data_IF_084661090832
#
_entry.id   IF_084661090832
#
_cell.length_a   1.000
_cell.length_b   1.000
_cell.length_c   1.000
_cell.angle_alpha   90.00
_cell.angle_beta   90.00
_cell.angle_gamma   90.00
#
_symmetry.space_group_name_H-M   'P 1'
#
loop_
_entity.id
_entity.type
_entity.pdbx_description
1 polymer ?
#
# COMPACT_ATOMS: atom_id res chain seq x y z
N UNK A 1 -14.46 4.00 -12.24
CA UNK A 1 -13.71 5.31 -11.78
C UNK A 1 -12.21 5.54 -12.44
N UNK A 2 -12.10 6.66 -12.66
CA UNK A 2 -10.83 7.32 -13.54
C UNK A 2 -10.12 8.16 -12.23
N UNK A 3 -8.70 7.01 -12.74
CA UNK A 3 -7.45 7.01 -11.54
C UNK A 3 -6.86 8.59 -12.29
N UNK A 4 -6.35 9.19 -11.31
CA UNK A 4 -5.63 10.62 -10.96
C UNK A 4 -4.80 10.44 -12.63
N UNK A 5 -4.33 11.32 -12.95
CA UNK A 5 -3.33 11.43 -14.32
C UNK A 5 -1.32 11.04 -14.10
N UNK A 6 -1.70 10.85 -12.51
CA UNK A 6 -0.42 10.73 -12.23
C UNK A 6 0.44 8.46 -12.19
N UNK A 7 -1.14 8.26 -12.44
CA UNK A 7 -0.98 6.69 -12.38
C UNK A 7 -0.14 6.53 -12.91
N UNK A 8 -0.25 7.41 -14.53
CA UNK A 8 0.24 6.14 -15.97
C UNK A 8 1.74 6.27 -15.62
N UNK A 9 2.18 7.20 -14.92
CA UNK A 9 3.87 7.98 -14.46
C UNK A 9 4.20 6.56 -13.98
N UNK A 10 3.99 6.27 -13.24
CA UNK A 10 4.20 4.70 -12.17
C UNK A 10 4.66 3.64 -12.65
N UNK A 11 3.34 3.14 -13.78
CA UNK A 11 3.14 2.04 -14.54
C UNK A 11 3.66 2.09 -15.75
N UNK A 12 5.00 1.70 -15.61
CA UNK A 12 5.43 1.39 -17.09
C UNK A 12 5.15 0.31 -17.80
N UNK A 13 3.87 0.17 -18.14
CA UNK A 13 2.63 -1.04 -18.76
C UNK A 13 2.18 -0.65 -18.30
N UNK A 14 1.54 0.06 -19.89
CA UNK A 14 0.49 0.92 -20.13
C UNK A 14 -0.47 0.01 -20.60
N UNK A 15 -0.32 -1.14 -20.99
CA UNK A 15 -1.00 -2.14 -21.43
C UNK A 15 -2.22 -2.82 -20.19
N UNK A 16 -1.08 -2.67 -19.68
CA UNK A 16 -2.42 -3.79 -18.30
C UNK A 16 -2.96 -2.92 -17.60
N UNK A 17 -2.49 -1.08 -17.32
CA UNK A 17 -3.29 -0.58 -16.55
C UNK A 17 -4.87 -0.46 -17.27
N UNK A 18 -4.96 -0.19 -18.77
CA UNK A 18 -6.22 -0.12 -20.06
C UNK A 18 -6.79 -1.51 -19.84
N UNK A 19 -6.07 -2.85 -19.84
CA UNK A 19 -7.20 -3.86 -19.45
C UNK A 19 -7.50 -3.92 -18.06
N UNK A 20 -6.79 -3.81 -17.06
CA UNK A 20 -7.28 -3.51 -15.39
C UNK A 20 -8.51 -2.25 -15.27
N UNK A 21 -8.63 -1.43 -16.57
CA UNK A 21 -9.39 -0.24 -16.52
C UNK A 21 -10.95 -0.90 -16.75
N UNK A 22 -10.71 -1.24 -18.25
CA UNK A 22 -11.63 -2.01 -19.08
C UNK A 22 -12.32 -2.77 -18.56
N UNK A 23 -12.14 -3.78 -17.71
CA UNK A 23 -12.78 -5.27 -16.90
C UNK A 23 -14.22 -4.20 -16.40
N UNK A 24 -14.99 -5.46 -15.95
CA UNK A 24 -15.74 -5.19 -15.57
C UNK A 24 -15.94 -4.75 -14.05
N UNK A 25 -17.15 -3.40 -13.35
CA UNK A 25 -16.30 -2.45 -11.85
C UNK A 25 -17.80 -2.96 -11.51
N UNK A 26 -18.00 -4.23 -10.15
CA UNK A 26 -18.52 -4.50 -9.69
C UNK A 26 -18.24 -3.52 -8.10
N UNK A 27 -19.60 -2.88 -7.72
CA UNK A 27 -19.11 -1.76 -6.98
C UNK A 27 -18.94 -2.41 -5.74
N UNK A 28 -18.25 -1.64 -4.97
CA UNK A 28 -17.27 -1.88 -3.40
C UNK A 28 -18.46 -2.61 -2.41
N UNK A 29 -19.77 -2.13 -2.50
CA UNK A 29 -21.09 -2.79 -1.54
C UNK A 29 -21.89 -3.47 -2.27
N UNK A 30 -21.70 -3.88 -3.84
CA UNK A 30 -22.41 -5.36 -4.36
C UNK A 30 -22.31 -6.28 -3.66
N UNK A 31 -23.24 -7.18 -3.68
CA UNK A 31 -22.77 -8.63 -3.08
C UNK A 31 -21.90 -9.30 -4.19
N UNK A 32 -20.68 -9.69 -3.25
CA UNK A 32 -19.41 -10.10 -4.12
C UNK A 32 -19.65 -12.06 -3.82
N UNK A 33 -20.70 -12.56 -3.19
CA UNK A 33 -20.11 -13.89 -2.65
C UNK A 33 -20.01 -14.67 -4.17
N UNK A 34 -20.72 -14.49 -5.25
CA UNK A 34 -20.75 -15.13 -6.43
C UNK A 34 -19.09 -15.48 -7.51
N UNK A 35 -18.36 -14.46 -7.04
CA UNK A 35 -17.27 -13.99 -7.73
C UNK A 35 -16.52 -14.69 -7.47
N UNK A 36 -15.79 -15.92 -8.56
CA UNK A 36 -14.49 -16.56 -8.08
C UNK A 36 -13.27 -16.17 -7.76
N UNK A 37 -13.25 -17.16 -6.58
CA UNK A 37 -11.95 -16.29 -5.99
C UNK A 37 -10.52 -16.54 -6.86
N UNK A 38 -9.36 -15.28 -6.88
CA UNK A 38 -8.34 -14.88 -7.42
C UNK A 38 -9.17 -14.86 -9.36
N UNK A 39 -10.49 -14.64 -9.20
CA UNK A 39 -10.06 -14.05 -10.69
C UNK A 39 -10.16 -12.63 -10.83
N UNK A 40 -9.79 -11.51 -11.71
CA UNK A 40 -9.81 -10.74 -11.92
C UNK A 40 -10.53 -9.61 -12.01
N UNK A 41 -11.64 -10.26 -11.80
CA UNK A 41 -12.56 -9.20 -11.53
C UNK A 41 -13.05 -9.28 -9.85
N UNK A 42 -12.67 -10.46 -9.33
CA UNK A 42 -12.79 -10.02 -7.81
C UNK A 42 -11.41 -9.65 -7.40
N UNK A 43 -10.33 -9.36 -7.82
CA UNK A 43 -9.11 -8.57 -7.74
C UNK A 43 -9.16 -7.34 -7.77
N UNK A 44 -10.20 -6.78 -8.67
CA UNK A 44 -10.52 -5.30 -9.60
C UNK A 44 -11.81 -4.81 -8.33
N UNK A 45 -12.79 -5.84 -7.99
CA UNK A 45 -13.61 -5.69 -6.41
C UNK A 45 -12.42 -5.15 -5.01
N UNK A 46 -12.18 -5.99 -5.30
CA UNK A 46 -10.85 -5.88 -4.11
C UNK A 46 -10.06 -4.64 -3.57
N UNK A 47 -9.66 -4.33 -4.89
CA UNK A 47 -8.60 -3.13 -4.99
C UNK A 47 -9.79 -1.61 -4.57
N UNK A 48 -11.20 -2.06 -5.31
CA UNK A 48 -12.02 -0.84 -5.24
C UNK A 48 -12.64 -0.83 -3.75
N UNK A 49 -12.88 -1.84 -3.11
CA UNK A 49 -13.09 -1.68 -1.66
C UNK A 49 -11.80 -1.25 -1.09
N UNK A 50 -11.27 -1.38 -1.40
CA UNK A 50 -10.08 -1.13 -0.72
C UNK A 50 -9.62 0.70 -0.71
N UNK A 51 -9.63 0.90 -1.94
CA UNK A 51 -9.91 2.46 -2.59
C UNK A 51 -11.25 2.96 -1.45
N UNK A 52 -11.67 2.92 -1.45
CA UNK A 52 -12.89 3.13 -0.41
C UNK A 52 -13.08 3.44 1.09
N UNK A 53 -12.33 1.73 1.25
CA UNK A 53 -11.94 1.95 3.00
C UNK A 53 -10.67 2.81 3.32
N UNK A 54 -10.01 3.20 2.29
CA UNK A 54 -8.73 4.53 3.06
C UNK A 54 -9.36 5.84 2.83
N UNK A 55 -10.40 5.89 1.64
CA UNK A 55 -11.08 6.90 1.30
C UNK A 55 -11.70 7.87 3.32
N UNK A 56 -12.23 6.42 3.55
CA UNK A 56 -13.34 6.51 4.47
C UNK A 56 -12.40 6.95 5.74
N UNK A 57 -11.22 6.72 5.96
CA UNK A 57 -10.19 6.65 7.11
C UNK A 57 -9.12 8.27 7.07
N UNK A 58 -9.60 9.08 8.04
CA UNK A 58 -9.14 10.51 8.50
C UNK A 58 -7.39 10.75 7.98
N UNK A 59 -6.66 9.79 8.00
CA UNK A 59 -5.22 9.96 7.50
C UNK A 59 -4.54 9.35 5.98
N UNK A 60 -5.95 8.48 5.39
CA UNK A 60 -6.06 7.84 4.37
C UNK A 60 -4.91 6.46 4.39
N UNK A 61 -5.33 6.27 5.30
CA UNK A 61 -4.08 4.93 5.92
C UNK A 61 -4.66 4.39 6.61
N UNK A 62 -4.16 3.08 6.23
CA UNK A 62 -4.69 2.10 7.70
C UNK A 62 -3.59 0.53 7.94
N UNK A 63 -3.34 0.18 9.18
CA UNK A 63 -2.63 -0.89 9.24
C UNK A 63 -3.17 -2.07 8.62
N UNK A 64 -2.87 -2.95 8.14
CA UNK A 64 -2.86 -4.26 7.79
C UNK A 64 -3.86 -5.46 8.24
N UNK A 65 -3.40 -5.35 9.66
CA UNK A 65 -3.69 -6.19 10.24
C UNK A 65 -5.16 -6.16 10.95
N UNK A 66 -5.79 -4.50 10.83
CA UNK A 66 -6.69 -4.99 10.89
C UNK A 66 -7.82 -5.42 9.72
N UNK A 67 -7.35 -5.00 8.82
CA UNK A 67 -8.44 -5.70 7.38
C UNK A 67 -8.06 -7.49 7.53
N UNK A 68 -7.06 -8.09 8.77
CA UNK A 68 -7.63 -9.70 8.03
C UNK A 68 -8.40 -10.16 9.28
N UNK A 69 -8.93 -9.42 10.20
CA UNK A 69 -10.53 -9.48 10.91
C UNK A 69 -11.76 -9.21 9.67
N UNK A 70 -11.74 -8.21 9.29
CA UNK A 70 -13.17 -8.17 8.27
C UNK A 70 -13.37 -8.45 7.00
N UNK A 71 -12.07 -9.68 6.89
CA UNK A 71 -11.72 -10.24 5.45
C UNK A 71 -12.99 -11.00 5.04
N UNK A 72 -13.80 -11.90 5.81
CA UNK A 72 -14.87 -12.42 5.10
C UNK A 72 -15.90 -11.61 5.02
N UNK A 73 -16.11 -10.46 5.42
CA UNK A 73 -17.41 -9.47 5.39
C UNK A 73 -16.90 -8.72 4.10
N UNK A 74 -15.98 -8.18 4.04
CA UNK A 74 -15.19 -7.54 2.51
C UNK A 74 -15.53 -7.93 1.72
N UNK A 75 -15.21 -9.55 1.64
CA UNK A 75 -15.17 -10.24 0.79
C UNK A 75 -13.86 -10.32 -0.08
N UNK A 76 -12.36 -10.07 0.56
CA UNK A 76 -11.40 -10.07 0.58
C UNK A 76 -10.20 -11.03 -0.36
N UNK A 77 -9.46 -10.99 -0.69
CA UNK A 77 -8.58 -12.02 -1.29
C UNK A 77 -7.63 -12.47 -0.08
N UNK A 78 -6.95 -13.89 -0.05
CA UNK A 78 -6.31 -14.34 1.28
C UNK A 78 -4.45 -13.72 1.36
N UNK A 79 -4.22 -13.62 0.01
CA UNK A 79 -3.30 -12.76 -0.07
C UNK A 79 -3.55 -11.36 -0.20
N UNK A 80 -4.25 -10.37 0.69
CA UNK A 80 -4.56 -9.37 -0.04
C UNK A 80 -2.65 -8.17 0.43
N UNK A 81 -1.49 -8.68 0.81
CA UNK A 81 -0.40 -7.81 0.30
C UNK A 81 0.11 -8.39 -0.64
N UNK A 82 -0.44 -9.12 -1.50
CA UNK A 82 0.19 -9.14 -2.85
C UNK A 82 -0.71 -8.39 -3.79
N UNK A 83 -1.73 -8.55 -3.43
CA UNK A 83 -2.98 -7.33 -4.15
C UNK A 83 -2.45 -6.08 -4.20
N UNK A 84 -2.20 -5.48 -2.63
CA UNK A 84 -1.71 -4.29 -2.49
C UNK A 84 -0.10 -3.75 -3.32
N UNK A 85 0.63 -4.47 -3.42
CA UNK A 85 1.82 -5.01 -3.80
C UNK A 85 1.71 -4.84 -5.35
N UNK A 86 0.67 -5.67 -5.87
CA UNK A 86 0.78 -5.08 -7.39
C UNK A 86 -0.07 -3.91 -7.70
N UNK A 87 -0.86 -3.54 -7.20
CA UNK A 87 -1.50 -2.31 -7.19
C UNK A 87 -0.88 -1.20 -6.89
N UNK A 88 0.92 -0.89 -6.63
CA UNK A 88 1.65 -0.05 -6.10
C UNK A 88 1.21 1.60 -6.84
N UNK A 89 0.76 1.42 -7.61
CA UNK A 89 0.62 2.84 -8.32
C UNK A 89 -0.85 3.50 -7.63
N UNK A 90 -1.79 2.85 -6.99
CA UNK A 90 -2.94 3.05 -5.83
C UNK A 90 -2.73 3.01 -4.82
N UNK A 91 -2.01 2.30 -4.23
CA UNK A 91 -1.71 1.70 -2.83
C UNK A 91 -0.15 1.87 -2.60
N UNK A 92 0.50 2.70 -1.20
CA UNK A 92 1.62 2.41 -0.95
C UNK A 92 1.93 1.55 0.20
N UNK A 93 2.53 0.61 0.54
CA UNK A 93 2.74 0.40 1.86
C UNK A 93 3.61 0.38 2.13
N UNK A 94 4.14 0.41 3.68
CA UNK A 94 5.44 1.06 4.31
C UNK A 94 5.32 0.06 5.86
N UNK A 95 6.37 -0.46 5.86
CA UNK A 95 6.79 -1.68 7.09
C UNK A 95 7.03 -0.34 8.12
N UNK A 96 6.48 -0.54 9.10
CA UNK A 96 6.41 0.55 10.74
C UNK A 96 6.84 -0.45 11.81
N UNK A 97 7.81 -0.79 12.72
CA UNK A 97 7.42 -1.53 13.87
C UNK A 97 6.82 -2.99 13.77
N UNK A 98 7.58 -4.08 12.84
CA UNK A 98 6.90 -5.38 12.32
C UNK A 98 5.29 -4.90 11.91
N UNK A 99 4.63 -3.88 11.35
CA UNK A 99 2.99 -3.59 10.92
C UNK A 99 3.57 -3.38 9.69
N UNK A 100 2.69 -3.36 9.13
CA UNK A 100 2.37 -3.06 7.54
C UNK A 100 0.89 -1.79 7.34
N UNK A 101 1.63 -0.61 6.60
CA UNK A 101 0.52 0.66 6.99
C UNK A 101 0.40 0.15 5.43
N UNK A 102 -0.68 0.44 5.12
CA UNK A 102 -1.47 0.89 3.86
C UNK A 102 -1.80 2.14 3.75
N UNK A 103 -1.49 2.99 2.73
CA UNK A 103 -1.32 4.40 2.27
C UNK A 103 -2.37 4.63 0.56
N UNK A 104 -3.05 5.32 0.71
CA UNK A 104 -4.18 5.58 -0.47
C UNK A 104 -3.16 6.99 -1.41
N UNK A 105 -2.19 6.47 -2.61
CA UNK A 105 -1.33 7.28 -2.93
C UNK A 105 -1.86 8.76 -3.22
N UNK A 106 -3.29 8.44 -3.81
CA UNK A 106 -3.68 9.75 -4.45
C UNK A 106 -3.84 10.97 -3.64
N UNK A 107 -4.11 9.94 -2.12
CA UNK A 107 -4.32 11.34 -1.22
C UNK A 107 -2.99 11.89 -1.09
N UNK A 108 -1.85 11.64 -0.94
CA UNK A 108 -0.70 12.24 -0.76
C UNK A 108 0.23 12.77 -1.65
N UNK A 109 1.06 13.70 -1.31
CA UNK A 109 2.04 14.36 -2.20
C UNK A 109 3.43 14.60 -1.41
N UNK A 110 3.94 13.42 -1.81
CA UNK A 110 5.30 12.64 -0.64
C UNK A 110 4.91 12.43 0.53
N UNK A 111 5.36 12.86 1.56
CA UNK A 111 5.22 12.61 2.53
C UNK A 111 3.90 12.99 3.64
N UNK A 112 3.35 13.92 2.87
CA UNK A 112 2.12 15.15 3.60
C UNK A 112 0.86 14.50 2.60
N UNK A 113 -0.42 14.48 3.53
CA UNK A 113 -1.76 14.62 3.46
C UNK A 113 -1.76 15.53 2.32
N UNK A 114 -2.51 15.73 1.17
CA UNK A 114 -3.30 16.92 0.62
C UNK A 114 -4.56 17.44 0.99
N UNK A 115 -4.90 16.38 1.73
CA UNK A 115 -6.43 17.42 2.26
C UNK A 115 -6.71 16.83 3.74
N UNK A 116 -6.09 17.23 4.43
CA UNK A 116 -6.37 17.10 6.08
C UNK A 116 -7.40 17.93 6.96
N UNK A 117 -7.95 17.06 7.12
CA UNK A 117 -9.11 17.41 8.15
C UNK A 117 -8.59 17.98 9.30
N UNK A 118 -9.66 18.82 10.31
CA UNK A 118 -9.14 19.68 11.27
C UNK A 118 -8.78 18.92 12.36
N UNK A 119 -9.22 17.27 12.11
CA UNK A 119 -8.74 16.38 13.30
C UNK A 119 -7.28 16.13 13.05
N UNK A 120 -6.67 15.74 12.07
CA UNK A 120 -5.75 15.58 11.67
C UNK A 120 -4.29 16.75 11.67
N UNK A 121 -4.95 18.12 11.65
CA UNK A 121 -4.25 19.01 12.04
C UNK A 121 -4.34 19.44 13.77
N UNK A 122 -5.15 19.07 14.24
CA UNK A 122 -5.11 19.19 15.62
C UNK A 122 -4.20 18.30 16.64
N UNK A 123 -4.17 16.93 15.42
CA UNK A 123 -3.52 16.04 15.93
C UNK A 123 -2.21 16.31 15.84
N UNK A 124 -1.41 16.84 14.68
CA UNK A 124 -0.13 17.43 14.45
C UNK A 124 0.18 18.60 15.41
N UNK A 125 -0.35 19.05 15.40
CA UNK A 125 -0.31 20.33 16.61
C UNK A 125 0.11 19.88 18.02
N UNK A 126 -0.52 19.13 18.38
CA UNK A 126 -0.59 18.55 19.42
C UNK A 126 0.94 17.73 19.16
N UNK A 127 1.05 17.02 18.09
CA UNK A 127 2.42 16.11 18.42
C UNK A 127 3.54 16.71 18.28
N UNK A 128 3.42 18.25 17.88
CA UNK A 128 4.71 19.19 17.52
C UNK A 128 4.82 19.87 19.44
N UNK A 129 3.57 19.86 20.11
CA UNK A 129 3.94 20.22 21.02
C UNK A 129 4.63 19.71 22.06
N UNK A 130 3.97 18.48 22.05
CA UNK A 130 4.61 17.17 23.06
C UNK A 130 6.27 17.06 22.38
N UNK A 131 6.96 17.20 21.89
CA UNK A 131 8.05 17.25 21.24
C UNK A 131 8.61 15.93 20.42
N UNK A 132 7.55 15.21 20.36
CA UNK A 132 7.50 14.09 19.42
C UNK A 132 7.94 14.33 18.07
N UNK A 133 9.15 14.79 17.43
CA UNK A 133 9.70 14.76 16.80
C UNK A 133 9.71 12.98 15.89
N UNK A 134 8.87 12.79 15.86
CA UNK A 134 8.78 11.41 14.53
C UNK A 134 9.79 11.82 13.78
N UNK A 135 10.96 10.91 13.54
CA UNK A 135 12.46 12.04 12.49
C UNK A 135 11.60 12.63 11.02
N UNK A 136 11.27 13.76 10.91
CA UNK A 136 11.34 13.79 9.37
C UNK A 136 12.41 13.26 8.43
N UNK A 137 12.26 12.23 8.78
CA UNK A 137 13.36 11.78 7.59
C UNK A 137 13.01 12.56 6.41
N UNK A 138 13.74 13.25 5.92
CA UNK A 138 12.93 14.04 4.20
C UNK A 138 13.26 12.36 3.32
N UNK A 139 12.02 11.86 3.08
CA UNK A 139 12.33 11.07 2.02
C UNK A 139 13.13 11.02 1.15
N UNK A 140 14.64 10.49 1.02
CA UNK A 140 15.55 10.59 -0.08
C UNK A 140 14.62 10.75 -1.41
N UNK A 141 15.34 11.32 -2.21
CA UNK A 141 14.79 11.18 -3.19
C UNK A 141 15.43 9.92 -4.44
N UNK A 142 14.74 9.62 -4.75
CA UNK A 142 15.01 8.20 -5.52
C UNK A 142 16.70 8.35 -6.35
N UNK A 143 17.26 8.91 -6.66
CA UNK A 143 18.64 9.12 -6.58
C UNK A 143 19.59 8.81 -6.20
N UNK A 144 19.19 8.45 -4.49
CA UNK A 144 20.36 7.63 -3.98
C UNK A 144 20.28 6.28 -3.40
N UNK A 145 19.57 5.35 -4.72
CA UNK A 145 19.80 4.05 -4.75
C UNK A 145 20.52 3.54 -5.77
N UNK A 146 21.70 4.55 -6.43
CA UNK A 146 22.37 4.17 -7.94
C UNK A 146 23.32 4.19 -7.06
N UNK A 147 23.89 3.83 -5.93
CA UNK A 147 24.68 3.45 -5.83
C UNK A 147 25.41 2.70 -4.22
N UNK A 148 24.28 1.54 -4.38
CA UNK A 148 24.63 0.73 -3.96
C UNK A 148 24.31 -0.71 -4.66
N UNK A 149 25.11 -1.10 -5.20
CA UNK A 149 25.76 -2.11 -6.19
C UNK A 149 26.61 -2.94 -5.99
N UNK A 150 26.54 -3.81 -5.48
CA UNK A 150 27.72 -5.20 -4.92
C UNK A 150 28.77 -5.12 -3.76
N UNK A 151 27.93 -5.55 -2.85
CA UNK A 151 28.89 -6.90 -1.94
C UNK A 151 28.81 -7.08 -0.86
N UNK A 152 28.16 -8.72 -0.80
CA UNK A 152 28.50 -9.28 0.31
C UNK A 152 27.18 -9.90 0.63
N UNK A 153 26.59 -10.54 -0.34
CA UNK A 153 25.48 -11.61 0.05
C UNK A 153 26.05 -13.02 -0.81
N UNK A 154 25.94 -13.83 0.56
CA UNK A 154 26.53 -15.27 0.63
C UNK A 154 28.20 -15.64 1.09
N UNK A 155 27.90 -15.35 2.54
CA UNK A 155 28.68 -16.44 3.36
C UNK A 155 27.46 -17.42 3.86
N UNK A 156 27.75 -18.84 3.55
CA UNK A 156 27.13 -19.79 3.78
C UNK A 156 28.07 -20.81 5.11
N UNK A 157 27.91 -20.08 6.32
CA UNK A 157 28.82 -21.06 7.25
C UNK A 157 28.20 -22.47 7.11
N UNK A 158 29.18 -23.23 7.05
CA UNK A 158 29.14 -24.47 6.81
C UNK A 158 30.67 -25.23 7.69
N UNK A 159 30.10 -25.52 8.83
CA UNK A 159 30.88 -25.76 10.23
C UNK A 159 31.18 -27.34 9.83
N UNK A 160 32.19 -27.73 9.30
CA UNK A 160 32.81 -28.98 9.39
C UNK A 160 33.64 -28.95 10.93
N UNK A 161 34.01 -29.53 11.58
CA UNK A 161 34.62 -30.02 12.45
C UNK A 161 34.86 -31.02 12.51
N UNK A 162 36.69 -31.83 11.86
CA UNK A 162 37.11 -32.85 12.15
C UNK A 162 38.23 -32.49 13.20
N UNK A 163 38.25 -33.97 13.97
CA UNK A 163 38.91 -34.05 15.25
C UNK A 163 39.85 -35.43 14.73
N UNK A 164 41.35 -34.59 15.17
CA UNK A 164 42.59 -35.86 15.79
C UNK A 164 43.39 -34.59 16.13
#
# INVERSE_FOLDING_TARGET
MKFPPNFKKLFRFGGTLEHFQKREYLSPYADARGLAAGSQEFDKRAVAVMHELLSFTLEKRLVTDHLTHFRRELVMPQKLMRLLLKHFGIFYVSERGKRFHVFLNEAYNGPELIEKCPLVLWKEKVMNLIGYRGKKKKAASFDEFSDIEDENLFKSDSDDETPD
#
